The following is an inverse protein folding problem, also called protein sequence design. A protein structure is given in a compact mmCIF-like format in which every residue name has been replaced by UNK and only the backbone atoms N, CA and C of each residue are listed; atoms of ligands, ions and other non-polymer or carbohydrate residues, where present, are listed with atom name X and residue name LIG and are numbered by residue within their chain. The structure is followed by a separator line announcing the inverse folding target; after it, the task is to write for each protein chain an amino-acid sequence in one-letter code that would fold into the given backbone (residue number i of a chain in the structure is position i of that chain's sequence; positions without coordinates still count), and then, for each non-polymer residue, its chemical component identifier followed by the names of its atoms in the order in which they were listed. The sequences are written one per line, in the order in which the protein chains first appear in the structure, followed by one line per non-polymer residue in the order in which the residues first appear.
data_IF_255102623525
#
_entry.id   IF_255102623525
#
_cell.length_a   1.000
_cell.length_b   1.000
_cell.length_c   1.000
_cell.angle_alpha   90.00
_cell.angle_beta   90.00
_cell.angle_gamma   90.00
#
_symmetry.space_group_name_H-M   'P 1'
#
loop_
_entity.id
_entity.type
_entity.pdbx_description
1 polymer ?
#
# COMPACT_ATOMS: atom_id res chain seq x y z
N UNK A 1 13.22 21.10 4.51
CA UNK A 1 14.51 21.48 4.47
C UNK A 1 14.10 19.93 3.15
N UNK A 2 14.43 20.24 1.47
CA UNK A 2 14.24 19.11 0.60
C UNK A 2 15.27 17.85 0.60
N UNK A 3 15.03 16.80 1.38
CA UNK A 3 15.72 15.65 1.32
C UNK A 3 16.90 15.70 0.24
N UNK A 4 18.28 15.33 0.74
CA UNK A 4 18.87 15.52 -0.48
C UNK A 4 19.17 14.40 -1.57
N UNK A 5 18.59 14.63 -2.45
CA UNK A 5 18.53 13.09 -3.40
C UNK A 5 19.65 12.77 -4.11
N UNK A 6 19.54 11.63 -3.73
CA UNK A 6 20.63 10.80 -4.23
C UNK A 6 20.93 10.97 -5.29
N UNK A 7 22.06 10.60 -5.95
CA UNK A 7 22.03 10.51 -7.50
C UNK A 7 21.87 9.16 -7.61
N UNK A 8 21.10 9.10 -9.38
CA UNK A 8 20.80 7.94 -9.91
C UNK A 8 22.36 6.84 -10.68
N UNK A 9 22.00 5.66 -10.15
CA UNK A 9 23.09 4.67 -10.38
C UNK A 9 23.01 4.27 -12.11
N UNK A 10 24.29 4.27 -12.20
CA UNK A 10 24.64 3.77 -14.00
C UNK A 10 23.63 2.41 -14.21
N UNK A 11 22.56 3.14 -15.57
CA UNK A 11 22.19 1.98 -16.08
C UNK A 11 23.36 1.05 -16.21
N UNK A 12 22.55 -0.66 -16.52
CA UNK A 12 21.49 -1.18 -16.35
C UNK A 12 21.44 -1.15 -14.55
N UNK A 13 22.32 -0.83 -13.65
CA UNK A 13 22.12 -0.89 -12.30
C UNK A 13 20.52 -0.02 -11.57
N UNK A 14 20.78 0.48 -11.90
CA UNK A 14 19.26 1.34 -11.84
C UNK A 14 18.10 0.96 -11.96
N UNK A 15 17.97 0.96 -13.32
CA UNK A 15 16.84 -0.39 -13.92
C UNK A 15 16.26 -1.51 -12.75
N UNK A 16 17.45 -2.50 -12.61
CA UNK A 16 17.25 -3.47 -12.00
C UNK A 16 16.98 -2.69 -10.26
N UNK A 17 17.61 -2.07 -9.36
CA UNK A 17 17.48 -1.98 -8.41
C UNK A 17 15.79 -1.51 -8.41
N UNK A 18 15.18 -0.57 -9.16
CA UNK A 18 13.43 0.03 -9.55
C UNK A 18 13.15 -1.36 -9.97
N UNK A 19 13.51 -2.39 -10.41
CA UNK A 19 12.98 -3.88 -10.79
C UNK A 19 12.52 -4.29 -8.93
N UNK A 20 13.50 -4.25 -8.34
CA UNK A 20 13.69 -5.07 -7.19
C UNK A 20 13.50 -4.30 -5.98
N UNK A 21 12.43 -2.86 -5.73
CA UNK A 21 11.88 -1.92 -5.37
C UNK A 21 10.76 -2.75 -3.98
N UNK A 22 9.86 -3.40 -4.63
CA UNK A 22 9.10 -3.89 -4.17
C UNK A 22 9.90 -4.61 -2.76
N UNK A 23 10.90 -5.76 -2.63
CA UNK A 23 11.21 -5.94 -1.86
C UNK A 23 11.72 -5.16 -0.02
N UNK A 24 11.28 -3.37 -0.63
CA UNK A 24 11.45 -2.60 0.02
C UNK A 24 10.28 -2.78 1.50
N UNK A 25 9.35 -3.56 1.05
CA UNK A 25 7.84 -3.66 1.76
C UNK A 25 8.30 -4.72 2.81
N UNK A 26 9.97 -5.55 2.87
CA UNK A 26 10.16 -6.22 3.63
C UNK A 26 10.82 -5.59 4.87
N UNK A 27 11.59 -4.37 4.75
CA UNK A 27 12.22 -3.77 5.67
C UNK A 27 11.26 -2.86 6.68
N UNK A 28 11.89 -3.54 7.84
CA UNK A 28 10.95 -2.85 9.00
C UNK A 28 10.27 -1.08 9.05
N UNK A 29 11.21 -0.37 8.60
CA UNK A 29 10.59 0.89 8.06
C UNK A 29 9.86 1.06 6.91
N UNK A 30 9.22 0.12 6.31
CA UNK A 30 8.08 0.20 5.01
C UNK A 30 7.09 -0.79 5.68
N UNK A 31 7.61 -1.69 6.36
CA UNK A 31 6.46 -3.40 6.32
C UNK A 31 5.30 -2.37 6.85
N UNK A 32 5.33 -0.94 7.61
CA UNK A 32 3.74 -0.81 8.50
C UNK A 32 3.22 0.59 7.40
N UNK A 33 3.71 0.58 6.46
CA UNK A 33 3.30 1.35 5.20
C UNK A 33 2.10 0.88 4.23
N UNK A 34 0.81 1.49 4.44
CA UNK A 34 -0.24 0.79 4.26
C UNK A 34 -0.79 2.06 3.20
N UNK A 35 -1.36 1.94 1.71
CA UNK A 35 -2.64 2.94 1.32
C UNK A 35 -3.15 3.45 2.74
N UNK A 36 -4.06 4.48 2.59
CA UNK A 36 -5.08 5.02 3.35
C UNK A 36 -6.46 4.36 3.21
N UNK A 37 -7.18 4.39 4.19
CA UNK A 37 -8.26 3.59 5.06
C UNK A 37 -9.44 3.65 4.12
N UNK A 38 -9.35 4.60 2.92
CA UNK A 38 -10.29 4.59 2.15
C UNK A 38 -10.25 3.69 1.31
N UNK A 39 -8.54 3.78 0.44
CA UNK A 39 -8.38 3.50 -0.72
C UNK A 39 -7.80 1.51 -0.04
N UNK A 40 -7.52 1.76 0.53
CA UNK A 40 -8.06 0.04 0.96
C UNK A 40 -9.28 -0.60 0.81
N UNK A 41 -10.57 -0.01 1.31
CA UNK A 41 -11.98 -0.52 2.09
C UNK A 41 -12.22 -0.06 0.36
N UNK A 42 -11.93 0.49 -0.21
CA UNK A 42 -12.65 0.54 -2.32
C UNK A 42 -11.90 -0.46 -2.76
N UNK A 43 -10.06 -0.94 -2.63
CA UNK A 43 -10.35 -2.45 -3.46
C UNK A 43 -10.69 -3.31 -2.99
N UNK A 44 -10.81 -3.30 -1.22
CA UNK A 44 -11.27 -4.58 -0.49
C UNK A 44 -13.11 -4.74 -1.20
N UNK A 45 -13.56 -3.66 -1.20
CA UNK A 45 -15.40 -3.99 -1.94
C UNK A 45 -14.65 -4.58 -3.90
N UNK A 46 -14.05 -4.19 -4.11
CA UNK A 46 -13.71 -4.43 -5.70
C UNK A 46 -13.21 -5.55 -5.81
N UNK A 47 -12.41 -5.94 -4.93
CA UNK A 47 -12.22 -7.43 -5.10
C UNK A 47 -13.03 -8.87 -4.72
N UNK A 48 -13.77 -8.35 -3.56
CA UNK A 48 -14.89 -9.13 -2.99
C UNK A 48 -16.00 -9.34 -4.27
N UNK A 49 -16.52 -8.29 -5.27
CA UNK A 49 -16.87 -8.21 -6.41
C UNK A 49 -16.80 -9.08 -7.61
N UNK A 50 -15.14 -8.97 -7.81
CA UNK A 50 -14.49 -9.64 -8.45
C UNK A 50 -14.59 -11.50 -7.79
N UNK A 51 -14.82 -11.87 -7.01
CA UNK A 51 -14.74 -12.89 -6.31
C UNK A 51 -16.13 -13.63 -6.19
N UNK A 52 -17.41 -12.77 -5.94
CA UNK A 52 -18.65 -13.04 -6.14
C UNK A 52 -19.36 -13.16 -7.48
N UNK A 53 -18.67 -12.95 -8.11
CA UNK A 53 -19.35 -12.13 -9.79
C UNK A 53 -19.55 -13.86 -10.50
N UNK A 54 -20.76 -13.34 -10.82
CA UNK A 54 -21.34 -15.30 -11.87
C UNK A 54 -20.75 -14.98 -13.06
N UNK A 55 -20.11 -13.84 -13.75
CA UNK A 55 -19.71 -13.33 -14.99
C UNK A 55 -18.46 -14.25 -15.03
N UNK A 56 -17.21 -14.37 -13.75
CA UNK A 56 -16.27 -15.07 -14.39
C UNK A 56 -16.37 -16.69 -14.53
N UNK A 57 -15.91 -17.31 -15.56
CA UNK A 57 -16.04 -18.74 -16.06
C UNK A 57 -14.74 -19.60 -15.34
N UNK A 58 -14.24 -19.46 -15.22
CA UNK A 58 -12.88 -19.77 -14.47
C UNK A 58 -11.95 -18.65 -13.54
N UNK A 59 -10.75 -19.15 -12.52
CA UNK A 59 -10.46 -19.12 -11.20
C UNK A 59 -9.43 -17.95 -12.15
N UNK A 60 -9.20 -18.33 -13.34
CA UNK A 60 -8.25 -17.82 -14.23
C UNK A 60 -8.53 -16.11 -14.50
N UNK A 61 -9.52 -16.19 -14.82
CA UNK A 61 -10.32 -14.62 -15.35
C UNK A 61 -10.26 -13.77 -14.20
N UNK A 62 -11.18 -14.53 -13.05
CA UNK A 62 -11.08 -13.96 -11.49
C UNK A 62 -9.26 -13.54 -11.20
N UNK A 63 -8.11 -14.24 -11.23
CA UNK A 63 -7.34 -13.59 -11.06
C UNK A 63 -6.74 -12.41 -11.81
N UNK A 64 -6.57 -12.56 -13.04
CA UNK A 64 -6.36 -11.33 -14.06
C UNK A 64 -7.41 -10.25 -14.05
N UNK A 65 -8.44 -10.46 -13.42
CA UNK A 65 -9.49 -9.29 -12.86
C UNK A 65 -9.22 -8.77 -11.52
N UNK A 66 -8.32 -9.66 -10.85
CA UNK A 66 -7.94 -9.13 -9.02
C UNK A 66 -6.66 -7.99 -9.69
N UNK A 67 -5.84 -8.94 -10.28
CA UNK A 67 -4.92 -8.03 -11.00
C UNK A 67 -5.04 -6.63 -11.73
N UNK A 68 -6.05 -6.21 -12.35
CA UNK A 68 -6.47 -5.21 -13.12
C UNK A 68 -7.01 -4.43 -11.59
N UNK A 69 -7.96 -4.79 -10.97
CA UNK A 69 -8.25 -4.11 -9.81
C UNK A 69 -7.40 -3.41 -9.01
N UNK A 70 -6.44 -4.20 -8.67
CA UNK A 70 -5.13 -3.64 -7.98
C UNK A 70 -4.32 -2.46 -9.16
N UNK A 71 -4.31 -2.92 -10.09
CA UNK A 71 -3.60 -1.58 -10.72
C UNK A 71 -3.84 -0.55 -11.06
N UNK A 72 -5.96 -0.63 -11.15
CA UNK A 72 -6.71 0.33 -11.19
C UNK A 72 -5.91 0.72 -9.55
N UNK A 73 -6.68 0.71 -8.47
CA UNK A 73 -6.51 1.17 -7.18
C UNK A 73 -5.03 1.90 -7.06
N UNK A 74 -3.98 1.59 -7.83
CA UNK A 74 -2.39 1.81 -7.73
C UNK A 74 -2.39 3.62 -8.20
N UNK A 75 -3.09 2.78 -9.62
CA UNK A 75 -3.19 4.42 -10.32
C UNK A 75 -3.83 5.59 -9.99
N UNK A 76 -5.41 5.17 -9.40
CA UNK A 76 -5.76 6.72 -8.69
C UNK A 76 -5.07 6.75 -7.35
N UNK A 77 -4.62 6.08 -6.16
CA UNK A 77 -3.88 5.95 -5.10
C UNK A 77 -2.72 7.12 -5.92
N UNK A 78 -2.19 6.79 -6.10
CA UNK A 78 -0.87 7.70 -6.54
C UNK A 78 -0.73 8.76 -7.41
N UNK A 79 -1.77 10.01 -6.88
CA UNK A 79 -1.49 11.09 -7.62
C UNK A 79 -0.61 12.00 -7.93
N UNK A 80 -0.15 12.96 -8.27
CA UNK A 80 1.20 13.87 -8.58
C UNK A 80 1.40 14.29 -7.32
N UNK A 81 0.52 14.71 -6.34
CA UNK A 81 0.44 14.97 -4.62
C UNK A 81 1.32 13.98 -3.59
N UNK A 82 0.46 12.39 -4.07
CA UNK A 82 1.09 11.66 -3.50
C UNK A 82 2.07 11.11 -4.26
N UNK A 83 2.86 10.86 -5.37
CA UNK A 83 4.03 10.47 -5.55
C UNK A 83 5.02 10.81 -5.22
N UNK A 84 4.95 13.06 -5.34
CA UNK A 84 5.69 13.69 -4.41
C UNK A 84 5.63 13.26 -3.10
N UNK A 85 5.01 13.06 -2.58
CA UNK A 85 4.77 12.96 -0.83
C UNK A 85 5.65 11.48 -0.58
N UNK A 86 5.53 10.42 -1.32
CA UNK A 86 6.69 9.11 -1.38
C UNK A 86 7.67 8.68 -2.11
N UNK A 87 7.79 9.56 -2.45
CA UNK A 87 9.12 10.29 -3.20
C UNK A 87 10.18 10.84 -2.46
N UNK A 88 9.45 11.75 -1.52
CA UNK A 88 10.36 11.96 -0.63
C UNK A 88 10.86 11.60 0.42
N UNK A 89 9.64 10.64 0.77
CA UNK A 89 9.60 9.47 2.19
C UNK A 89 10.82 8.95 1.42
N UNK A 90 10.86 8.19 0.46
CA UNK A 90 11.57 7.05 -0.26
C UNK A 90 13.35 7.49 0.18
N UNK A 91 13.15 9.06 -0.32
CA UNK A 91 14.41 9.93 -0.23
C UNK A 91 15.19 9.63 1.41
N UNK A 92 14.26 10.42 1.93
CA UNK A 92 14.33 10.31 3.60
C UNK A 92 15.38 8.65 3.85
N UNK A 93 14.70 7.21 3.74
CA UNK A 93 14.48 5.83 3.42
C UNK A 93 16.57 6.06 3.08
N UNK A 94 16.77 6.40 2.14
CA UNK A 94 17.87 6.74 1.28
C UNK A 94 18.92 6.64 2.56
N UNK A 95 18.55 8.00 3.29
CA UNK A 95 20.08 8.22 3.94
C UNK A 95 19.72 7.38 5.15
N UNK A 96 18.74 6.80 5.47
CA UNK A 96 18.56 6.05 6.56
C UNK A 96 19.39 4.66 6.19
N UNK A 97 19.01 4.37 5.42
CA UNK A 97 19.55 2.81 5.14
C UNK A 97 20.94 3.03 4.89
N UNK A 98 21.99 4.17 4.33
CA UNK A 98 23.13 4.02 4.39
C UNK A 98 23.59 4.32 5.58
N UNK A 99 23.21 4.79 6.63
CA UNK A 99 23.90 5.47 8.12
C UNK A 99 23.45 3.82 8.56
N UNK A 100 23.04 3.31 8.25
CA UNK A 100 23.51 1.96 8.77
C UNK A 100 23.57 0.51 7.99
N UNK A 101 24.57 1.07 6.92
CA UNK A 101 24.86 0.29 6.10
C UNK A 101 24.28 -0.75 5.16
N UNK A 102 23.16 0.00 4.81
CA UNK A 102 22.43 -0.80 3.95
C UNK A 102 22.06 -0.57 2.45
N UNK A 103 23.26 -0.76 1.89
CA UNK A 103 23.63 -0.16 0.21
C UNK A 103 22.24 -0.54 -0.47
N UNK A 104 22.22 -1.54 -0.74
CA UNK A 104 20.97 -2.02 -1.54
C UNK A 104 19.74 -1.64 -0.89
N UNK A 105 19.19 -2.17 -0.22
CA UNK A 105 18.17 -0.82 0.36
C UNK A 105 17.59 0.66 0.00
N UNK A 106 18.96 0.92 0.34
CA UNK A 106 19.21 2.46 0.10
C UNK A 106 19.37 2.55 -1.63
N UNK A 107 20.11 1.63 -2.30
CA UNK A 107 20.00 1.73 -3.80
C UNK A 107 18.16 1.48 -4.49
N UNK A 108 17.62 0.39 -3.49
CA UNK A 108 16.45 0.25 -4.40
C UNK A 108 15.68 1.65 -3.94
N UNK A 109 15.24 1.93 -2.24
CA UNK A 109 14.47 3.35 -2.17
C UNK A 109 14.72 4.53 -2.81
N UNK A 110 16.77 4.56 -3.82
CA UNK A 110 16.48 5.63 -4.27
C UNK A 110 16.32 5.58 -5.78
N UNK A 111 16.36 4.55 -6.45
CA UNK A 111 15.80 4.22 -7.94
C UNK A 111 13.89 4.19 -7.40
N UNK A 112 13.58 3.78 -6.98
CA UNK A 112 11.50 3.88 -6.65
C UNK A 112 11.44 5.39 -6.31
N UNK A 113 12.00 6.37 -5.57
CA UNK A 113 12.02 8.11 -5.28
C UNK A 113 12.22 8.76 -6.47
N UNK A 114 13.34 8.33 -7.34
CA UNK A 114 13.71 9.21 -8.68
C UNK A 114 12.64 8.84 -9.69
N UNK A 115 11.84 7.18 -9.39
CA UNK A 115 10.95 6.81 -10.95
C UNK A 115 9.47 7.91 -10.65
N UNK A 116 9.11 7.53 -8.82
CA UNK A 116 8.30 8.52 -8.78
C UNK A 116 8.42 10.14 -8.91
N UNK A 117 9.05 10.67 -8.59
CA UNK A 117 9.65 11.87 -8.91
C UNK A 117 9.90 12.23 -10.25
N UNK A 118 10.22 11.47 -10.91
CA UNK A 118 9.95 11.88 -12.68
C UNK A 118 8.82 11.68 -13.40
N UNK A 119 7.89 10.94 -12.78
CA UNK A 119 6.53 11.17 -12.96
C UNK A 119 6.25 9.52 -13.64
N UNK A 120 7.19 8.67 -13.43
CA UNK A 120 6.69 7.45 -13.97
C UNK A 120 5.47 7.02 -13.29
N UNK A 121 4.41 6.14 -14.28
CA UNK A 121 3.13 5.42 -13.88
C UNK A 121 3.69 4.57 -12.61
N UNK A 122 2.53 4.46 -11.76
CA UNK A 122 2.64 3.82 -10.33
C UNK A 122 2.69 2.90 -10.69
N UNK A 123 1.75 2.06 -11.58
CA UNK A 123 2.03 1.08 -11.94
C UNK A 123 3.41 -0.18 -12.63
N UNK A 124 4.31 0.91 -13.36
CA UNK A 124 5.35 0.61 -13.35
C UNK A 124 6.35 0.79 -11.73
N UNK A 125 6.37 0.91 -10.70
CA UNK A 125 7.15 0.97 -9.99
C UNK A 125 6.62 0.18 -8.76
N UNK A 126 7.21 -0.65 -8.81
CA UNK A 126 7.12 -2.72 -8.25
C UNK A 126 6.70 -1.91 -6.92
N UNK A 127 7.39 -0.98 -5.81
CA UNK A 127 6.87 -0.50 -5.18
C UNK A 127 5.45 -0.11 -4.57
N UNK A 128 4.71 0.61 -5.15
CA UNK A 128 3.04 1.11 -5.36
C UNK A 128 2.69 -0.43 -5.66
N UNK A 129 2.82 -0.41 -6.36
CA UNK A 129 1.65 -1.96 -6.56
C UNK A 129 1.82 -3.18 -5.09
N UNK A 130 3.21 -3.32 -4.76
CA UNK A 130 2.97 -4.19 -3.75
C UNK A 130 2.51 -3.67 -2.44
N UNK A 131 2.47 -2.00 -2.31
CA UNK A 131 1.69 -1.47 -1.18
C UNK A 131 0.26 -2.05 -0.81
N UNK A 132 -0.40 -2.32 -2.10
CA UNK A 132 -1.50 -2.91 -2.02
C UNK A 132 -2.03 -4.41 -2.18
N UNK A 133 -1.11 -5.07 -2.77
CA UNK A 133 -0.60 -6.28 -2.34
C UNK A 133 -0.99 -6.75 -1.08
N UNK A 134 -0.24 -6.45 -0.16
CA UNK A 134 -0.21 -6.47 1.37
C UNK A 134 -1.65 -6.30 1.84
N UNK A 135 -2.53 -5.78 0.89
CA UNK A 135 -3.60 -5.61 1.96
C UNK A 135 -4.51 -7.19 1.79
N UNK A 136 -4.20 -7.70 0.70
CA UNK A 136 -4.55 -9.14 0.02
C UNK A 136 -3.86 -10.27 1.08
N UNK A 137 -2.96 -9.93 2.03
CA UNK A 137 -2.59 -11.12 3.03
C UNK A 137 -2.78 -10.74 3.99
N UNK A 138 -3.49 -9.52 4.32
CA UNK A 138 -4.60 -9.60 5.81
C UNK A 138 -5.87 -9.72 5.70
N UNK A 139 -6.25 -10.25 6.41
CA UNK A 139 -7.65 -10.56 6.44
C UNK A 139 -8.22 -9.14 6.90
N UNK A 140 -9.18 -8.28 6.00
CA UNK A 140 -9.85 -6.81 6.31
C UNK A 140 -10.79 -7.44 7.51
N UNK A 141 -10.25 -7.42 8.90
CA UNK A 141 -11.18 -7.33 9.36
C UNK A 141 -11.75 -5.94 9.59
N UNK A 142 -13.06 -6.11 9.24
CA UNK A 142 -14.02 -4.88 9.31
C UNK A 142 -14.69 -4.07 8.07
N UNK A 143 -15.48 -5.45 7.30
CA UNK A 143 -16.65 -5.29 6.90
C UNK A 143 -17.57 -5.93 7.58
N UNK A 144 -18.20 -5.24 8.26
CA UNK A 144 -19.41 -5.61 9.39
C UNK A 144 -19.60 -5.04 11.19
N UNK A 145 -18.48 -4.75 11.21
CA UNK A 145 -18.80 -3.71 13.02
C UNK A 145 -19.42 -2.51 12.73
N UNK A 146 -20.48 -2.12 12.25
CA UNK A 146 -21.66 -1.19 12.88
C UNK A 146 -21.53 -0.71 14.37
N UNK A 147 -21.12 0.48 14.79
CA UNK A 147 -20.77 0.27 15.82
C UNK A 147 -22.48 0.77 16.68
N UNK A 148 -23.17 -0.41 17.74
CA UNK A 148 -24.30 0.01 18.11
C UNK A 148 -24.11 0.26 18.26
N UNK A 149 -25.09 2.07 18.70
CA UNK A 149 -24.86 2.74 19.44
C UNK A 149 -25.43 2.36 20.93
N UNK A 150 -24.74 2.68 22.31
CA UNK A 150 -25.35 2.50 23.49
C UNK A 150 -26.67 3.32 23.67
N UNK A 151 -27.71 2.22 23.63
CA UNK A 151 -29.37 2.38 23.92
C UNK A 151 -29.06 2.91 25.74
N UNK A 152 -29.79 4.08 25.85
CA UNK A 152 -29.85 4.31 27.50
C UNK A 152 -30.29 3.39 28.62
N UNK A 153 -29.95 3.14 29.61
CA UNK A 153 -30.03 2.30 30.93
C UNK A 153 -32.06 2.86 31.30
N UNK A 154 -32.63 1.96 30.59
CA UNK A 154 -33.95 2.04 31.48
C UNK A 154 -34.38 0.76 32.21
N UNK A 155 -34.13 1.36 33.35
CA UNK A 155 -34.37 0.73 34.90
C UNK A 155 -34.92 -0.54 34.92
N UNK A 156 -34.40 -1.27 35.56
CA UNK A 156 -35.05 -2.07 36.35
C UNK A 156 -34.66 -2.01 37.90
N UNK A 157 -35.98 -1.71 38.04
CA UNK A 157 -36.10 -1.82 39.52
C UNK A 157 -36.57 -3.13 40.16
N UNK A 158 -35.29 -3.76 41.20
CA UNK A 158 -35.77 -4.80 42.04
C UNK A 158 -35.57 -4.57 43.58
N UNK A 159 -37.02 -5.12 44.69
CA UNK A 159 -36.57 -4.69 45.74
C UNK A 159 -36.42 -6.13 46.26
N UNK A 160 -35.69 -6.55 47.23
CA UNK A 160 -36.41 -7.78 47.86
C UNK A 160 -36.44 -7.12 49.48
N UNK A 161 -37.41 -7.49 50.31
CA UNK A 161 -37.26 -7.64 51.90
C UNK A 161 -36.79 -9.13 52.42
N UNK A 162 -36.49 -9.06 53.49
CA UNK A 162 -36.99 -9.85 54.74
C UNK A 162 -36.46 -9.38 55.60
#
# INVERSE_FOLDING_TARGET
PAARRAPPLPEPLESQRLGESALLHDEPAVATWYPDEAAARELGLKLDEVMTSSLYVDDRQRVEQAEREIDRAVERYFDEGRRKTYANRLFELVESFRQSNRAEAAARAGAAARALASGAAPTAVPFCRRLFEKLLRKPLAGAGAHPAEPEPEREALIVPGR
#
